data_IF_285284394032
#
_entry.id   IF_285284394032
#
_cell.length_a   1.000
_cell.length_b   1.000
_cell.length_c   1.000
_cell.angle_alpha   90.00
_cell.angle_beta   90.00
_cell.angle_gamma   90.00
#
_symmetry.space_group_name_H-M   'P 1'
#
loop_
_entity.id
_entity.type
_entity.pdbx_description
1 polymer ?
#
# COMPACT_ATOMS: atom_id res chain seq x y z
N UNK A 1 -1.20 -22.88 -11.80
CA UNK A 1 -2.15 -22.99 -11.73
C UNK A 1 -2.55 -21.51 -10.09
N UNK A 2 -1.45 -21.67 -9.55
CA UNK A 2 -2.09 -21.25 -8.17
C UNK A 2 -1.50 -19.66 -8.71
N UNK A 3 -1.03 -19.07 -9.24
CA UNK A 3 -0.84 -17.21 -9.69
C UNK A 3 -2.22 -17.05 -10.59
N UNK A 4 -2.66 -17.89 -10.96
CA UNK A 4 -3.95 -17.46 -11.85
C UNK A 4 -5.37 -17.95 -11.54
N UNK A 5 -5.68 -18.57 -10.62
CA UNK A 5 -6.93 -19.22 -9.79
C UNK A 5 -6.91 -19.82 -8.71
N UNK A 6 -6.55 -19.90 -7.80
CA UNK A 6 -6.30 -20.36 -6.42
C UNK A 6 -5.93 -19.11 -5.71
N UNK A 7 -4.66 -18.10 -6.33
CA UNK A 7 -4.52 -17.13 -5.75
C UNK A 7 -5.95 -15.99 -4.93
N UNK A 8 -6.54 -15.59 -6.57
CA UNK A 8 -7.26 -14.75 -6.32
C UNK A 8 -8.28 -15.52 -5.42
N UNK A 9 -8.97 -16.60 -5.49
CA UNK A 9 -10.40 -17.25 -4.69
C UNK A 9 -9.49 -17.08 -3.09
N UNK A 10 -8.40 -17.20 -2.57
CA UNK A 10 -8.27 -17.27 -1.63
C UNK A 10 -7.46 -15.50 -1.19
N UNK A 11 -7.17 -15.03 -1.90
CA UNK A 11 -7.40 -13.01 -1.74
C UNK A 11 -8.36 -12.80 -0.98
N UNK A 12 -9.93 -13.19 -1.97
CA UNK A 12 -10.66 -12.76 -1.73
C UNK A 12 -11.97 -12.96 -0.55
N UNK A 13 -11.73 -14.52 -0.19
CA UNK A 13 -12.25 -14.97 0.92
C UNK A 13 -11.84 -13.96 2.13
N UNK A 14 -10.06 -14.35 2.26
CA UNK A 14 -9.62 -13.56 3.25
C UNK A 14 -9.84 -12.65 3.47
N UNK A 15 -9.87 -11.84 2.65
CA UNK A 15 -10.02 -10.08 2.57
C UNK A 15 -11.54 -10.10 2.62
N UNK A 16 -12.47 -10.76 2.38
CA UNK A 16 -14.02 -10.60 3.01
C UNK A 16 -14.16 -11.05 4.78
N UNK A 17 -13.39 -12.09 4.67
CA UNK A 17 -13.49 -12.76 6.57
C UNK A 17 -12.76 -11.13 7.06
N UNK A 18 -11.78 -10.96 6.44
CA UNK A 18 -11.28 -9.83 7.45
C UNK A 18 -11.84 -8.67 7.87
N UNK A 19 -12.02 -8.36 6.38
CA UNK A 19 -13.20 -6.96 6.20
C UNK A 19 -14.34 -7.37 7.40
N UNK A 20 -15.52 -7.84 7.08
CA UNK A 20 -16.02 -8.22 8.04
C UNK A 20 -15.77 -8.38 9.68
N UNK A 21 -14.36 -9.02 10.18
CA UNK A 21 -14.16 -9.48 11.51
C UNK A 21 -13.47 -7.59 12.15
N UNK A 22 -12.83 -6.70 11.07
CA UNK A 22 -12.28 -5.69 11.93
C UNK A 22 -13.47 -4.60 10.88
N UNK A 23 -14.62 -4.91 10.46
CA UNK A 23 -15.32 -3.52 10.62
C UNK A 23 -15.94 -2.86 11.44
N UNK A 24 -15.60 -3.19 12.50
CA UNK A 24 -16.40 -2.43 14.25
C UNK A 24 -15.12 -1.03 13.94
N UNK A 25 -13.68 -1.71 13.74
CA UNK A 25 -12.61 -0.84 14.19
C UNK A 25 -12.42 0.30 12.83
N UNK A 26 -13.07 -0.65 11.24
CA UNK A 26 -12.92 0.70 10.58
C UNK A 26 -14.38 1.75 10.59
N UNK A 27 -15.18 1.33 11.25
CA UNK A 27 -16.26 2.14 11.72
C UNK A 27 -15.93 3.72 12.51
N UNK A 28 -15.46 2.66 13.68
CA UNK A 28 -14.86 4.17 14.61
C UNK A 28 -13.37 4.46 14.32
N UNK A 29 -12.72 4.37 13.12
CA UNK A 29 -11.60 4.63 12.58
C UNK A 29 -12.58 6.07 11.75
N UNK A 30 -13.08 5.95 11.31
CA UNK A 30 -14.01 6.62 9.95
C UNK A 30 -14.93 7.58 10.75
N UNK A 31 -15.25 7.41 12.01
CA UNK A 31 -15.92 8.78 12.58
C UNK A 31 -14.48 9.56 13.32
N UNK A 32 -13.88 8.84 13.86
CA UNK A 32 -12.71 9.28 14.42
C UNK A 32 -12.18 10.45 13.43
N UNK A 33 -11.38 10.09 12.12
CA UNK A 33 -10.63 10.67 11.54
C UNK A 33 -11.90 11.71 10.14
N UNK A 34 -13.16 11.54 10.37
CA UNK A 34 -13.83 12.72 10.04
C UNK A 34 -14.02 13.86 10.70
N UNK A 35 -13.83 13.62 12.03
CA UNK A 35 -13.71 14.94 12.89
C UNK A 35 -12.43 15.27 12.95
N UNK A 36 -11.31 14.40 13.16
CA UNK A 36 -9.69 15.16 13.56
C UNK A 36 -9.33 15.74 12.44
N UNK A 37 -9.42 15.48 11.00
CA UNK A 37 -9.56 15.96 9.69
C UNK A 37 -10.53 17.45 9.40
N UNK A 38 -10.98 17.73 10.38
CA UNK A 38 -11.35 19.25 9.44
C UNK A 38 -12.86 19.18 8.92
N UNK A 39 -13.62 18.17 8.25
CA UNK A 39 -14.52 18.51 7.30
C UNK A 39 -13.25 17.85 5.88
N UNK A 40 -12.29 17.32 6.00
CA UNK A 40 -11.71 16.82 4.65
C UNK A 40 -12.04 15.17 4.50
N UNK A 41 -12.55 15.04 5.06
CA UNK A 41 -13.12 13.24 5.09
C UNK A 41 -12.44 12.73 6.02
N UNK A 42 -12.76 10.86 5.94
CA UNK A 42 -11.85 10.13 6.36
C UNK A 42 -11.35 8.76 5.10
N UNK A 43 -11.94 8.94 4.01
CA UNK A 43 -11.04 8.30 3.07
C UNK A 43 -10.07 9.42 2.09
N UNK A 44 -8.97 8.63 1.20
CA UNK A 44 -8.33 9.08 0.13
C UNK A 44 -8.30 8.35 -0.73
N UNK A 45 -8.37 8.70 -1.79
CA UNK A 45 -8.58 7.76 -2.95
C UNK A 45 -6.86 8.36 -4.37
N UNK A 46 -6.78 7.16 -4.61
CA UNK A 46 -5.17 7.74 -5.23
C UNK A 46 -5.55 6.53 -6.16
N UNK A 47 -4.84 7.24 -7.80
CA UNK A 47 -4.82 6.41 -8.81
C UNK A 47 -3.42 5.54 -8.94
N UNK A 48 -3.50 4.72 -9.68
CA UNK A 48 -2.36 3.65 -9.45
C UNK A 48 -2.52 2.30 -10.27
N UNK A 49 -1.42 2.24 -10.95
CA UNK A 49 -1.02 1.13 -11.78
C UNK A 49 -1.33 -0.50 -11.27
N UNK A 50 -2.45 -0.82 -11.74
CA UNK A 50 -2.65 -2.18 -11.04
C UNK A 50 -1.82 -3.40 -12.32
N UNK A 51 -3.15 -4.76 -11.98
CA UNK A 51 -2.43 -5.46 -13.18
C UNK A 51 -2.62 -5.10 -14.67
N UNK A 52 -1.42 -5.71 -15.43
CA UNK A 52 -1.10 -5.16 -16.47
C UNK A 52 -1.18 -3.72 -17.20
N UNK A 53 -0.85 -2.82 -16.16
CA UNK A 53 -0.84 -1.68 -16.07
C UNK A 53 -2.04 -0.60 -15.75
N UNK A 54 -3.45 -0.97 -15.63
CA UNK A 54 -4.83 -0.88 -15.87
C UNK A 54 -4.58 0.06 -14.34
N UNK A 55 -5.22 1.03 -14.25
CA UNK A 55 -5.10 2.33 -13.43
C UNK A 55 -6.80 1.80 -12.74
N UNK A 56 -6.33 2.14 -11.54
CA UNK A 56 -7.44 1.99 -10.31
C UNK A 56 -6.93 2.87 -9.15
N UNK A 57 -8.03 3.11 -8.32
CA UNK A 57 -8.20 3.94 -7.43
C UNK A 57 -7.79 3.16 -5.95
N UNK A 58 -6.59 3.39 -5.48
CA UNK A 58 -6.58 2.68 -4.10
C UNK A 58 -7.41 3.29 -3.24
N UNK A 59 -7.64 2.94 -2.08
CA UNK A 59 -8.87 3.20 -1.05
C UNK A 59 -7.77 3.19 0.43
N UNK A 60 -7.18 4.37 0.88
CA UNK A 60 -7.09 4.97 2.25
C UNK A 60 -7.94 5.31 2.99
N UNK A 61 -7.10 5.42 4.44
CA UNK A 61 -7.48 6.25 5.63
C UNK A 61 -6.83 7.84 5.01
N UNK A 62 -8.05 9.08 5.20
CA UNK A 62 -6.76 9.95 4.80
C UNK A 62 -6.60 10.38 6.12
N UNK A 63 -4.96 10.99 6.50
CA UNK A 63 -4.74 10.94 7.64
C UNK A 63 -4.06 12.40 7.71
N UNK A 64 -4.40 13.26 6.80
CA UNK A 64 -4.53 14.85 7.03
C UNK A 64 -5.34 15.56 6.50
N UNK A 65 -5.82 17.37 6.98
CA UNK A 65 -6.75 18.27 6.49
C UNK A 65 -6.12 18.14 5.16
N UNK A 66 -6.91 18.98 4.44
CA UNK A 66 -7.41 19.93 3.21
C UNK A 66 -6.87 21.12 3.30
N UNK A 67 -6.15 21.61 4.68
CA UNK A 67 -5.78 23.17 4.62
C UNK A 67 -4.62 23.93 4.00
N UNK A 68 -4.94 25.23 3.45
CA UNK A 68 -4.43 25.67 2.46
C UNK A 68 -3.39 26.84 2.96
N UNK A 69 -2.83 27.69 2.37
CA UNK A 69 -2.01 29.11 2.55
C UNK A 69 -3.00 30.04 1.99
N UNK A 70 -2.65 30.94 2.18
CA UNK A 70 -3.20 32.57 1.56
C UNK A 70 -3.42 32.41 0.64
N UNK A 71 -2.57 31.67 -0.34
CA UNK A 71 -2.41 31.07 -1.67
C UNK A 71 -2.95 30.03 -2.65
N UNK A 72 -3.39 30.07 -1.78
CA UNK A 72 -4.82 28.62 -1.87
C UNK A 72 -4.02 27.30 -2.55
N UNK A 73 -2.83 27.11 -1.99
CA UNK A 73 -2.01 25.74 -2.11
C UNK A 73 -2.16 25.08 -1.10
N UNK A 74 -2.30 23.29 -0.77
CA UNK A 74 -1.68 23.08 0.37
C UNK A 74 -0.78 22.82 1.07
N UNK A 75 -0.85 23.40 2.53
CA UNK A 75 0.35 23.47 3.12
C UNK A 75 0.76 21.93 3.29
N UNK A 76 2.20 22.03 4.09
CA UNK A 76 3.03 21.15 3.80
C UNK A 76 2.27 19.88 4.64
N UNK A 77 2.81 18.60 4.44
CA UNK A 77 2.26 17.27 4.86
C UNK A 77 2.37 17.51 6.25
N UNK A 78 3.77 18.06 6.91
CA UNK A 78 3.78 17.91 8.54
C UNK A 78 2.62 18.79 8.86
N UNK A 79 2.28 19.84 8.45
CA UNK A 79 1.47 20.84 9.31
C UNK A 79 -0.03 20.34 8.85
N UNK A 80 -0.12 19.41 7.88
CA UNK A 80 -1.52 19.21 7.56
C UNK A 80 -2.00 17.37 8.19
N UNK A 81 -0.67 16.65 8.79
CA UNK A 81 -0.86 15.67 9.66
C UNK A 81 -1.17 15.68 10.97
N UNK A 82 -2.46 15.09 11.24
CA UNK A 82 -3.32 15.34 12.80
C UNK A 82 -2.53 14.14 13.13
N UNK A 83 -3.07 14.48 14.66
CA UNK A 83 -2.53 13.51 15.63
C UNK A 83 -2.91 12.15 15.95
N UNK A 84 -4.43 11.89 14.64
CA UNK A 84 -5.05 10.82 14.70
C UNK A 84 -4.97 10.24 13.28
N UNK A 85 -3.91 11.14 12.50
CA UNK A 85 -3.70 10.64 11.11
C UNK A 85 -2.09 10.02 11.48
N UNK A 86 -1.22 10.80 12.51
CA UNK A 86 -0.13 10.02 12.91
C UNK A 86 -0.08 8.47 13.46
N UNK A 87 -0.82 8.38 13.69
CA UNK A 87 -1.73 7.00 14.98
C UNK A 87 -1.75 5.92 13.94
N UNK A 88 -3.40 6.47 12.86
CA UNK A 88 -3.43 5.36 12.09
C UNK A 88 -2.20 5.37 11.06
N UNK A 89 -1.46 5.98 10.72
CA UNK A 89 -0.02 5.63 9.78
C UNK A 89 0.70 5.13 10.50
N UNK A 90 1.30 4.63 11.75
CA UNK A 90 2.24 4.57 12.62
C UNK A 90 2.06 3.10 12.84
N UNK A 91 0.42 2.71 13.22
CA UNK A 91 0.06 1.48 12.93
C UNK A 91 -0.78 0.77 11.77
N UNK A 92 -0.12 1.47 10.47
CA UNK A 92 -0.60 1.42 9.12
C UNK A 92 -2.13 0.64 9.12
N UNK A 93 -3.00 1.11 9.94
CA UNK A 93 -4.79 0.93 9.86
C UNK A 93 -5.06 1.71 8.84
N UNK A 94 -4.33 2.82 8.19
CA UNK A 94 -4.57 3.53 7.07
C UNK A 94 -4.79 2.71 5.41
N UNK A 95 -4.05 1.43 5.69
CA UNK A 95 -4.30 1.08 4.46
C UNK A 95 -5.11 -0.43 4.31
N UNK A 96 -5.44 -0.18 6.02
CA UNK A 96 -6.87 -1.50 5.89
C UNK A 96 -8.40 -0.92 4.52
N UNK A 97 -8.29 -0.16 4.37
CA UNK A 97 -9.45 0.10 3.26
C UNK A 97 -9.05 -1.03 2.22
N UNK A 98 -7.72 -0.81 1.62
CA UNK A 98 -7.32 -1.51 0.73
C UNK A 98 -8.04 -2.90 0.31
N UNK A 99 -8.64 -3.73 1.56
CA UNK A 99 -8.90 -4.86 1.26
C UNK A 99 -10.26 -4.74 0.67
N UNK A 100 -10.74 -3.53 0.24
CA UNK A 100 -12.19 -3.46 -0.56
C UNK A 100 -11.30 -3.48 -2.04
N UNK A 101 -10.19 -2.79 -2.32
CA UNK A 101 -9.62 -3.17 -3.58
C UNK A 101 -9.52 -4.26 -3.86
N UNK A 102 -8.87 -5.61 -2.94
CA UNK A 102 -8.89 -6.55 -2.95
C UNK A 102 -10.51 -7.60 -3.49
N UNK A 103 -11.09 -7.34 -2.87
CA UNK A 103 -12.26 -7.94 -3.22
C UNK A 103 -12.86 -7.58 -4.85
N UNK A 104 -13.05 -6.53 -4.85
CA UNK A 104 -12.80 -6.05 -5.97
C UNK A 104 -12.08 -6.21 -7.26
N UNK A 105 -10.77 -6.99 -7.09
CA UNK A 105 -9.86 -7.90 -7.99
C UNK A 105 -8.80 -6.56 -8.22
N UNK A 106 -8.85 -5.55 -7.87
CA UNK A 106 -8.03 -4.90 -8.15
C UNK A 106 -6.79 -5.05 -7.73
N UNK A 107 -6.49 -5.25 -6.91
CA UNK A 107 -5.05 -5.71 -5.80
C UNK A 107 -5.52 -7.16 -4.90
N UNK A 108 -4.33 -7.47 -4.48
CA UNK A 108 -4.37 -9.44 -3.92
C UNK A 108 -3.91 -8.85 -2.58
N UNK A 109 -3.66 -9.36 -1.55
CA UNK A 109 -3.20 -9.60 -0.23
C UNK A 109 -1.68 -9.57 -0.50
N UNK A 110 -1.14 -10.41 -1.21
CA UNK A 110 0.29 -10.24 -1.42
C UNK A 110 0.91 -9.99 -2.63
N UNK A 111 1.33 -8.82 -3.25
CA UNK A 111 1.52 -8.89 -4.77
C UNK A 111 3.27 -7.23 -4.63
N UNK A 112 3.76 -6.68 -5.69
CA UNK A 112 3.88 -5.71 -5.81
C UNK A 112 3.50 -4.60 -5.36
N UNK A 113 4.29 -3.66 -4.74
CA UNK A 113 3.45 -2.34 -4.05
C UNK A 113 2.72 -1.45 -5.38
N UNK A 114 1.86 -1.51 -5.66
CA UNK A 114 1.33 -0.54 -6.16
C UNK A 114 2.11 1.01 -6.43
N UNK A 115 2.82 1.53 -7.39
CA UNK A 115 3.39 2.53 -7.31
C UNK A 115 2.48 3.65 -8.01
N UNK A 116 3.42 4.92 -7.93
CA UNK A 116 2.51 6.16 -9.16
C UNK A 116 2.50 5.88 -10.35
N UNK A 117 1.39 6.73 -11.10
CA UNK A 117 0.65 6.48 -12.34
C UNK A 117 2.29 6.99 -13.06
N UNK A 118 3.06 7.99 -13.11
CA UNK A 118 4.07 8.54 -13.47
C UNK A 118 4.78 7.88 -13.30
N UNK A 119 5.52 6.06 -12.81
CA UNK A 119 6.59 6.07 -13.18
C UNK A 119 6.36 4.95 -14.34
N UNK A 120 5.23 4.80 -15.11
CA UNK A 120 4.71 3.60 -15.43
C UNK A 120 5.75 3.80 -17.23
N UNK A 121 5.67 5.30 -17.67
CA UNK A 121 6.81 5.54 -18.86
C UNK A 121 8.42 5.16 -18.55
N UNK A 122 8.68 5.08 -17.08
CA UNK A 122 10.02 5.05 -16.78
C UNK A 122 10.44 3.49 -16.58
N UNK A 123 9.86 2.35 -16.58
CA UNK A 123 10.50 0.68 -16.39
C UNK A 123 10.83 0.86 -17.81
N UNK A 124 11.47 -0.22 -17.18
CA UNK A 124 12.74 -1.06 -18.32
C UNK A 124 11.31 -2.11 -18.42
N UNK A 125 11.51 -2.94 -19.61
CA UNK A 125 10.74 -4.43 -20.16
C UNK A 125 11.39 -4.88 -18.67
N UNK A 126 11.87 -5.28 -18.23
CA UNK A 126 12.45 -6.05 -16.56
C UNK A 126 11.37 -4.96 -15.57
N UNK A 127 11.32 -4.02 -15.10
CA UNK A 127 10.58 -3.97 -14.64
C UNK A 127 9.19 -3.42 -14.54
N UNK A 128 8.94 -3.55 -15.73
CA UNK A 128 7.55 -3.87 -15.72
C UNK A 128 6.54 -4.70 -15.98
N UNK A 129 7.53 -5.93 -15.75
CA UNK A 129 7.43 -7.28 -15.65
C UNK A 129 6.18 -7.46 -13.95
N UNK A 130 6.16 -7.03 -13.10
CA UNK A 130 6.34 -6.41 -11.71
C UNK A 130 4.54 -6.29 -11.85
N UNK A 131 3.39 -5.51 -13.20
CA UNK A 131 2.57 -5.45 -13.73
C UNK A 131 2.07 -6.97 -13.82
N UNK A 132 3.00 -7.61 -13.86
CA UNK A 132 1.98 -9.52 -14.51
C UNK A 132 1.52 -10.18 -13.46
N UNK A 133 1.44 -9.41 -12.19
CA UNK A 133 0.38 -9.61 -11.36
C UNK A 133 -0.44 -8.69 -10.65
N UNK A 134 -1.10 -8.83 -9.74
CA UNK A 134 -1.96 -7.73 -8.91
C UNK A 134 -1.12 -7.02 -8.22
N UNK A 135 -1.41 -5.49 -7.64
CA UNK A 135 -0.55 -5.45 -6.77
C UNK A 135 -1.04 -6.01 -5.24
N UNK A 136 -0.27 -5.69 -4.80
CA UNK A 136 -0.75 -6.11 -2.93
C UNK A 136 -0.72 -5.08 -1.91
N UNK A 137 -1.30 -5.45 -0.96
CA UNK A 137 -1.56 -4.78 0.36
C UNK A 137 0.09 -4.97 0.78
N UNK A 138 0.65 -5.97 1.11
CA UNK A 138 1.58 -6.60 1.48
C UNK A 138 2.75 -6.99 0.13
N UNK A 139 4.38 -7.33 0.49
CA UNK A 139 4.47 -8.02 -0.68
C UNK A 139 6.10 -8.15 -0.10
N UNK A 140 6.92 -8.94 -1.19
CA UNK A 140 8.23 -9.39 -1.10
C UNK A 140 9.02 -8.42 -0.58
N UNK A 141 9.45 -7.24 -1.54
CA UNK A 141 10.00 -6.04 -1.60
C UNK A 141 9.80 -5.00 -0.16
N UNK A 142 8.62 -5.39 0.18
CA UNK A 142 8.30 -4.32 1.72
C UNK A 142 8.72 -5.27 2.54
N UNK A 143 8.82 -6.55 2.88
CA UNK A 143 9.37 -7.71 3.63
C UNK A 143 10.64 -7.02 3.95
N UNK A 144 11.81 -7.17 2.37
CA UNK A 144 12.98 -7.69 2.21
C UNK A 144 13.81 -5.94 2.35
N UNK A 145 13.21 -4.71 2.48
CA UNK A 145 14.44 -3.51 2.13
C UNK A 145 13.65 -2.46 2.47
N UNK A 146 12.19 -2.34 2.69
CA UNK A 146 11.13 -1.20 2.30
C UNK A 146 11.64 0.39 1.90
N UNK A 147 11.93 0.87 2.56
CA UNK A 147 12.68 2.29 2.29
C UNK A 147 14.34 2.11 2.25
N UNK A 148 14.97 1.01 2.59
CA UNK A 148 16.17 0.82 2.86
C UNK A 148 17.06 0.75 1.64
N UNK A 149 16.56 0.06 0.45
CA UNK A 149 16.80 -0.54 -0.75
C UNK A 149 16.62 0.61 -1.73
N UNK A 150 17.71 0.19 -3.09
CA UNK A 150 17.68 1.29 -4.31
C UNK A 150 16.64 0.55 -4.70
N UNK A 151 15.72 1.92 -6.31
CA UNK A 151 14.67 1.31 -6.46
C UNK A 151 15.24 -0.02 -7.51
N UNK A 152 15.97 0.25 -8.00
CA UNK A 152 16.65 -1.29 -9.15
C UNK A 152 16.73 -2.24 -8.05
N UNK A 153 17.15 -2.43 -6.82
CA UNK A 153 16.54 -3.31 -5.94
C UNK A 153 15.28 -3.64 -5.53
N UNK A 154 14.87 -2.92 -4.91
CA UNK A 154 12.95 -3.25 -4.84
C UNK A 154 12.33 -3.69 -6.47
N UNK A 155 12.74 -3.14 -7.36
CA UNK A 155 12.19 -3.68 -8.50
C UNK A 155 12.66 -5.30 -8.98
N UNK A 156 13.56 -5.58 -8.99
CA UNK A 156 14.32 -7.51 -8.95
C UNK A 156 13.26 -7.86 -7.73
N UNK A 157 13.57 -7.62 -6.81
CA UNK A 157 12.71 -7.71 -5.64
C UNK A 157 10.47 -8.54 -6.18
N UNK A 158 10.53 -7.32 -6.41
CA UNK A 158 9.20 -7.13 -7.22
C UNK A 158 9.26 -8.44 -8.21
N UNK A 159 10.33 -8.32 -9.48
CA UNK A 159 10.01 -9.44 -10.24
C UNK A 159 10.34 -10.96 -9.65
N UNK A 160 11.33 -11.31 -9.02
CA UNK A 160 11.53 -12.19 -8.34
C UNK A 160 10.22 -12.78 -7.65
N UNK A 161 9.29 -12.10 -6.89
CA UNK A 161 7.96 -12.17 -6.42
C UNK A 161 7.28 -13.11 -7.41
N UNK A 162 6.88 -11.98 -9.15
CA UNK A 162 6.17 -12.22 -10.26
C UNK A 162 6.59 -13.80 -10.89
N UNK A 163 7.70 -14.35 -10.77
CA UNK A 163 8.79 -15.70 -10.93
C UNK A 163 8.25 -16.51 -9.83
N UNK A 164 8.30 -16.12 -9.03
CA UNK A 164 8.39 -16.93 -7.51
C UNK A 164 6.63 -16.91 -6.61
N UNK A 165 5.73 -16.85 -7.80
CA UNK A 165 4.44 -15.97 -6.84
C UNK A 165 3.99 -17.86 -6.63
N UNK A 166 3.55 -18.03 -5.48
CA UNK A 166 3.21 -19.70 -5.11
C UNK A 166 2.25 -19.18 -3.35
N UNK A 167 1.93 -20.24 -3.00
CA UNK A 167 1.19 -20.13 -2.42
C UNK A 167 2.16 -20.04 -0.37
N UNK A 168 3.37 -20.93 -1.11
CA UNK A 168 4.32 -20.70 -0.15
C UNK A 168 5.07 -19.23 0.29
N UNK A 169 5.27 -18.60 -1.12
CA UNK A 169 5.80 -17.56 -1.09
C UNK A 169 4.69 -16.59 -0.27
N UNK A 170 3.78 -16.83 -0.55
CA UNK A 170 2.82 -15.52 -0.02
C UNK A 170 2.56 -15.77 1.42
N UNK A 171 2.52 -17.04 1.65
CA UNK A 171 2.38 -17.65 3.38
C UNK A 171 3.89 -16.69 3.99
N UNK A 172 4.96 -16.92 3.47
CA UNK A 172 6.11 -16.82 3.96
C UNK A 172 6.63 -14.74 4.40
N UNK A 173 5.76 -13.95 2.93
CA UNK A 173 4.95 -12.92 3.32
C UNK A 173 4.35 -12.43 4.37
N UNK A 174 3.26 -13.14 4.50
CA UNK A 174 2.57 -12.85 5.43
C UNK A 174 3.27 -13.30 7.11
N UNK A 175 3.78 -13.98 7.10
CA UNK A 175 4.50 -14.20 8.17
C UNK A 175 5.14 -13.24 8.85
N UNK A 176 6.03 -12.76 7.91
CA UNK A 176 6.83 -11.79 8.07
C UNK A 176 6.30 -10.23 8.13
N UNK A 177 5.49 -10.24 7.25
CA UNK A 177 4.68 -8.40 7.62
C UNK A 177 3.78 -8.87 9.02
N UNK A 178 3.70 -9.82 9.62
CA UNK A 178 2.89 -10.04 10.98
C UNK A 178 3.75 -10.04 12.00
N UNK A 179 5.01 -10.69 12.14
CA UNK A 179 6.32 -10.07 12.61
C UNK A 179 6.35 -8.72 12.53
N UNK A 180 6.72 -8.36 11.11
CA UNK A 180 6.94 -6.42 11.41
C UNK A 180 5.84 -6.45 12.21
N UNK A 181 4.80 -6.19 11.78
CA UNK A 181 3.60 -5.29 12.64
C UNK A 181 4.04 -5.36 14.40
N UNK A 182 3.99 -6.35 14.50
CA UNK A 182 3.92 -6.84 15.94
C UNK A 182 4.63 -6.29 16.74
N UNK A 183 6.18 -6.38 16.26
CA UNK A 183 7.72 -5.62 16.67
C UNK A 183 7.89 -4.54 16.49
N UNK A 184 6.98 -3.99 15.79
CA UNK A 184 7.13 -2.37 15.37
C UNK A 184 8.50 -2.13 14.47
N UNK A 185 9.10 -3.07 14.04
CA UNK A 185 10.18 -3.00 12.77
C UNK A 185 9.99 -2.23 11.65
N UNK A 186 11.43 -1.22 11.67
CA UNK A 186 11.19 -0.26 10.86
C UNK A 186 10.00 0.72 10.57
N UNK A 187 9.17 0.64 11.82
CA UNK A 187 7.99 2.07 11.81
C UNK A 187 8.65 3.39 12.03
N UNK A 188 10.22 3.25 13.17
CA UNK A 188 10.32 4.49 13.76
C UNK A 188 11.94 4.97 13.34
N UNK A 189 12.27 4.96 11.64
CA UNK A 189 13.12 5.81 11.71
C UNK A 189 12.59 7.23 10.97
N UNK A 190 12.34 8.06 11.39
CA UNK A 190 12.67 9.38 11.06
C UNK A 190 13.49 9.82 10.87
N UNK A 191 14.94 9.58 10.74
CA UNK A 191 16.02 9.41 9.44
C UNK A 191 16.10 8.31 7.94
N UNK A 192 14.90 7.61 8.22
CA UNK A 192 14.75 6.97 6.53
C UNK A 192 14.11 8.42 5.91
N UNK A 193 15.46 8.86 4.97
CA UNK A 193 15.21 9.85 4.25
C UNK A 193 14.05 9.25 3.18
N UNK A 194 12.76 10.08 3.25
CA UNK A 194 12.11 9.57 1.93
C UNK A 194 12.79 9.37 0.81
N UNK A 195 12.95 8.12 0.26
CA UNK A 195 13.38 7.72 -0.59
C UNK A 195 13.19 8.69 -1.59
N UNK A 196 13.79 9.25 -2.44
CA UNK A 196 14.20 9.50 -3.82
C UNK A 196 12.92 9.33 -5.08
N UNK A 197 12.25 10.19 -5.42
CA UNK A 197 11.49 10.09 -6.72
C UNK A 197 12.12 9.07 -7.71
N UNK A 198 11.40 7.95 -8.16
CA UNK A 198 11.96 7.16 -9.05
C UNK A 198 11.79 8.02 -10.30
N UNK A 199 13.23 8.26 -11.14
CA UNK A 199 13.41 8.72 -12.08
C UNK A 199 13.97 7.87 -13.36
N UNK A 200 14.36 7.06 -13.40
CA UNK A 200 13.96 5.66 -14.43
C UNK A 200 15.69 5.46 -14.19
N UNK A 201 16.36 6.07 -13.79
CA UNK A 201 17.78 5.53 -13.75
C UNK A 201 18.41 5.23 -12.26
N UNK A 202 17.72 5.57 -11.49
CA UNK A 202 18.34 5.39 -9.74
C UNK A 202 17.70 4.26 -8.91
#
# INVERSE_FOLDING_TARGET
MYKHFFKRFFDFWIALIALICISPILIVVTIWLHFANKGAGAFFFQERPGKDGKIFKVIKFKSMTDEKDAEGNLLPDADRLTKVGSFVRSTSIDELPQLINVLKGDMALIGPRPLLVQYLPLYSKEQARRHEVRPGISGWAQCHGRNAISWTEKFKLDVWYVDHCSLMTDLKVIFITIKKVLFREDVNNEAAATMYPFDGTN
#
